data_IF_534692281700
#
_entry.id   IF_534692281700
#
_cell.length_a   1.000
_cell.length_b   1.000
_cell.length_c   1.000
_cell.angle_alpha   90.00
_cell.angle_beta   90.00
_cell.angle_gamma   90.00
#
_symmetry.space_group_name_H-M   'P 1'
#
loop_
_entity.id
_entity.type
_entity.pdbx_description
1 polymer ?
#
# COMPACT_ATOMS: atom_id res chain seq x y z
N UNK A 1 -14.39 -7.99 16.93
CA UNK A 1 -14.41 -6.50 17.77
C UNK A 1 -15.17 -5.75 17.41
N UNK A 2 -16.29 -5.03 17.90
CA UNK A 2 -17.08 -3.51 16.94
C UNK A 2 -16.34 -2.78 16.59
N UNK A 3 -16.64 -2.42 14.95
CA UNK A 3 -16.05 -1.63 14.85
C UNK A 3 -16.23 0.10 15.29
N UNK A 4 -15.79 0.79 15.52
CA UNK A 4 -16.03 2.29 15.75
C UNK A 4 -16.02 2.83 15.07
N UNK A 5 -17.15 3.67 14.58
CA UNK A 5 -17.05 4.87 13.56
C UNK A 5 -16.71 5.98 13.56
N UNK A 6 -15.86 7.07 13.31
CA UNK A 6 -15.83 8.63 13.43
C UNK A 6 -16.05 9.25 12.41
N UNK A 7 -16.76 10.38 12.56
CA UNK A 7 -16.89 11.59 11.38
C UNK A 7 -15.90 12.22 11.43
N UNK A 8 -15.41 12.38 10.06
CA UNK A 8 -14.27 13.52 10.17
C UNK A 8 -14.54 15.13 9.17
N UNK A 9 -13.87 15.79 9.28
CA UNK A 9 -13.87 17.07 8.48
C UNK A 9 -13.66 16.04 6.88
N UNK A 10 -14.02 16.50 5.54
CA UNK A 10 -13.49 16.38 4.67
C UNK A 10 -13.75 17.52 3.71
N UNK A 11 -12.42 17.77 3.58
CA UNK A 11 -12.23 19.00 2.61
C UNK A 11 -12.40 19.13 1.46
N UNK A 12 -12.54 20.09 0.57
CA UNK A 12 -12.58 19.95 -1.15
C UNK A 12 -11.48 19.85 -1.40
N UNK A 13 -11.71 19.55 -2.53
CA UNK A 13 -9.77 19.06 -3.31
C UNK A 13 -9.41 20.15 -3.68
N UNK A 14 -10.08 21.57 -3.52
CA UNK A 14 -9.79 22.49 -4.26
C UNK A 14 -9.10 23.64 -2.73
N UNK A 15 -10.02 23.20 -1.55
CA UNK A 15 -9.36 23.41 -0.54
C UNK A 15 -7.90 22.89 -0.26
N UNK A 16 -8.02 21.88 -0.65
CA UNK A 16 -6.74 20.86 -0.20
C UNK A 16 -5.52 21.38 -1.17
N UNK A 17 -5.52 21.73 -2.27
CA UNK A 17 -4.69 22.26 -3.26
C UNK A 17 -4.04 23.42 -3.04
N UNK A 18 -5.11 24.38 -1.86
CA UNK A 18 -5.04 25.78 -2.29
C UNK A 18 -3.89 25.46 -0.69
N UNK A 19 -4.53 24.79 0.39
CA UNK A 19 -3.14 24.84 1.27
C UNK A 19 -2.01 24.20 1.35
N UNK A 20 -2.15 23.52 0.06
CA UNK A 20 -0.73 22.47 -0.45
C UNK A 20 0.31 23.48 -1.09
N UNK A 21 -0.61 24.39 -2.18
CA UNK A 21 -0.04 25.21 -2.68
C UNK A 21 0.90 26.46 -2.00
N UNK A 22 -0.31 26.79 -0.97
CA UNK A 22 0.59 27.37 0.10
C UNK A 22 1.88 26.94 0.87
N UNK A 23 1.62 25.86 1.60
CA UNK A 23 2.77 25.29 2.32
C UNK A 23 3.93 24.74 1.55
N UNK A 24 4.01 24.55 0.53
CA UNK A 24 5.34 23.94 -0.11
C UNK A 24 5.58 25.20 -1.04
N UNK A 25 5.30 26.50 -1.25
CA UNK A 25 6.08 27.35 -1.27
C UNK A 25 6.85 28.06 -0.17
N UNK A 26 7.06 27.86 1.13
CA UNK A 26 8.21 27.51 1.83
C UNK A 26 8.98 26.72 1.97
N UNK A 27 9.02 25.76 0.97
CA UNK A 27 10.30 24.95 0.88
C UNK A 27 10.82 24.79 -0.65
N UNK A 28 9.71 25.53 -1.70
CA UNK A 28 10.60 25.18 -2.92
C UNK A 28 10.35 26.58 -3.68
N UNK A 29 11.26 26.72 -4.55
CA UNK A 29 11.05 28.28 -5.49
C UNK A 29 10.50 28.09 -6.09
N UNK A 30 9.88 26.92 -6.77
CA UNK A 30 8.44 26.73 -7.90
C UNK A 30 7.85 26.13 -7.25
N UNK A 31 6.29 25.90 -7.32
CA UNK A 31 5.16 25.08 -7.08
C UNK A 31 4.04 25.56 -7.90
N UNK A 32 3.19 24.56 -8.21
CA UNK A 32 1.89 24.42 -9.15
C UNK A 32 1.30 23.22 -8.09
N UNK A 33 0.09 23.62 -7.74
CA UNK A 33 -0.91 22.68 -7.48
C UNK A 33 -1.80 22.55 -8.30
N UNK A 34 -2.76 21.94 -8.69
CA UNK A 34 -3.81 21.63 -9.23
C UNK A 34 -4.83 20.38 -8.74
N UNK A 35 -5.89 20.70 -8.83
CA UNK A 35 -6.93 18.78 -9.01
C UNK A 35 -6.87 18.76 -10.34
N UNK A 36 -6.79 17.58 -10.80
CA UNK A 36 -6.75 16.81 -12.55
C UNK A 36 -7.65 15.29 -11.41
N UNK A 37 -7.63 14.83 -13.38
CA UNK A 37 -8.53 13.60 -12.72
C UNK A 37 -7.25 12.48 -12.85
N UNK A 38 -7.90 11.58 -12.40
CA UNK A 38 -6.57 10.63 -12.16
C UNK A 38 -5.93 9.94 -13.48
N UNK A 39 -4.63 9.67 -14.03
CA UNK A 39 -4.19 9.22 -15.02
C UNK A 39 -4.31 7.82 -15.07
N UNK A 40 -4.84 7.01 -16.24
CA UNK A 40 -4.78 5.61 -15.97
C UNK A 40 -3.61 4.96 -15.62
N UNK A 41 -3.49 4.38 -14.20
CA UNK A 41 -2.26 3.69 -13.60
C UNK A 41 -2.00 2.21 -14.00
N UNK A 42 -3.04 1.56 -14.92
CA UNK A 42 -2.68 0.90 -16.10
C UNK A 42 -0.95 0.79 -16.96
N UNK A 43 -0.73 2.43 -17.10
CA UNK A 43 -0.03 2.19 -18.34
C UNK A 43 1.16 2.72 -16.99
N UNK A 44 2.48 2.32 -18.18
CA UNK A 44 4.06 3.28 -17.64
C UNK A 44 3.64 4.65 -17.28
N UNK A 45 4.73 5.08 -16.36
CA UNK A 45 5.47 4.11 -15.53
C UNK A 45 4.71 3.47 -14.19
N UNK A 46 3.80 3.32 -14.42
CA UNK A 46 2.99 2.57 -13.14
C UNK A 46 2.76 0.95 -13.10
N UNK A 47 2.13 1.15 -14.49
CA UNK A 47 1.44 -0.94 -14.62
C UNK A 47 0.88 -1.57 -13.65
N UNK A 48 0.08 -0.78 -12.77
CA UNK A 48 -0.92 -1.11 -11.92
C UNK A 48 -2.08 -1.79 -12.57
N UNK A 49 -2.29 -3.21 -11.58
CA UNK A 49 -3.39 -4.31 -11.66
C UNK A 49 -4.78 -3.35 -12.46
N UNK A 50 -4.76 -1.89 -11.82
CA UNK A 50 -5.71 -0.75 -11.95
C UNK A 50 -6.17 0.23 -12.15
N UNK A 51 -7.09 0.75 -12.85
CA UNK A 51 -6.96 2.39 -13.67
C UNK A 51 -6.88 3.71 -12.64
N UNK A 52 -6.77 3.80 -11.71
CA UNK A 52 -6.80 4.82 -10.36
C UNK A 52 -7.06 4.05 -9.33
N UNK A 53 -5.85 4.88 -8.02
CA UNK A 53 -6.38 4.77 -6.39
C UNK A 53 -7.50 5.62 -6.19
N UNK A 54 -8.14 6.63 -6.56
CA UNK A 54 -9.68 7.25 -6.20
C UNK A 54 -10.89 6.57 -6.08
N UNK A 55 -11.76 7.27 -5.66
CA UNK A 55 -12.62 6.61 -5.02
C UNK A 55 -13.29 5.87 -3.30
N UNK A 56 -13.15 4.74 -3.31
CA UNK A 56 -13.79 4.44 -1.74
C UNK A 56 -12.65 4.03 -0.79
N UNK A 57 -11.10 5.07 -1.04
CA UNK A 57 -10.34 4.75 -0.14
C UNK A 57 -10.53 4.21 1.14
N UNK A 58 -9.29 4.10 1.71
CA UNK A 58 -8.87 3.26 3.49
C UNK A 58 -7.88 3.42 3.25
N UNK A 59 -7.35 3.69 4.54
CA UNK A 59 -5.91 3.49 5.09
C UNK A 59 -6.41 2.44 6.21
N UNK A 60 -5.45 1.60 6.25
CA UNK A 60 -5.27 0.39 6.65
C UNK A 60 -4.21 -0.23 7.81
N UNK A 61 -3.71 -0.12 8.63
CA UNK A 61 -2.71 -0.55 9.84
C UNK A 61 -3.21 -1.81 10.56
N UNK A 62 -2.15 -2.66 10.06
CA UNK A 62 -2.50 -4.22 10.36
C UNK A 62 -1.22 -4.49 11.21
N UNK A 63 -0.92 -4.83 12.26
CA UNK A 63 -0.07 -5.41 12.74
C UNK A 63 0.61 -4.56 13.92
N UNK A 64 1.84 -3.98 14.03
CA UNK A 64 2.43 -3.57 15.22
C UNK A 64 3.43 -3.78 15.57
N UNK A 65 4.23 -3.02 16.94
CA UNK A 65 4.87 -3.35 17.21
C UNK A 65 4.79 -4.31 18.47
N UNK A 66 3.72 -4.50 19.24
CA UNK A 66 3.59 -5.32 19.84
C UNK A 66 3.62 -7.04 19.72
N UNK A 67 3.63 -7.25 17.97
CA UNK A 67 3.50 -8.37 17.42
C UNK A 67 5.35 -8.56 17.11
N UNK A 68 6.06 -7.62 17.15
CA UNK A 68 7.44 -7.63 16.41
C UNK A 68 8.27 -7.85 17.88
N UNK A 69 8.07 -6.87 19.04
CA UNK A 69 9.21 -6.80 20.00
C UNK A 69 8.71 -7.63 21.32
N UNK A 70 9.59 -8.05 22.11
CA UNK A 70 11.13 -8.08 21.91
C UNK A 70 11.59 -9.20 20.79
N UNK A 71 10.64 -10.38 20.54
CA UNK A 71 10.80 -11.07 19.61
C UNK A 71 9.64 -11.27 18.60
N UNK A 72 9.66 -11.33 17.53
CA UNK A 72 8.81 -11.52 16.36
C UNK A 72 8.02 -12.69 16.57
N UNK A 73 6.55 -12.46 16.42
CA UNK A 73 5.56 -13.49 16.66
C UNK A 73 5.00 -14.16 15.57
N UNK A 74 5.89 -15.05 14.81
CA UNK A 74 5.63 -15.50 13.66
C UNK A 74 4.70 -16.32 13.53
N UNK A 75 3.20 -16.20 14.10
CA UNK A 75 1.89 -16.90 13.89
C UNK A 75 1.17 -15.53 13.49
N UNK A 76 1.58 -14.37 13.84
CA UNK A 76 0.77 -13.20 13.21
C UNK A 76 1.08 -13.42 11.89
N UNK A 77 0.73 -13.69 11.10
CA UNK A 77 0.25 -13.66 9.22
C UNK A 77 -1.02 -13.27 9.11
N UNK A 78 -0.95 -12.39 8.15
CA UNK A 78 -1.88 -11.53 7.70
C UNK A 78 -2.30 -11.80 6.09
N UNK A 79 -3.52 -12.09 5.74
CA UNK A 79 -4.22 -12.38 4.38
C UNK A 79 -4.79 -11.09 3.86
N UNK A 80 -4.22 -10.75 2.95
CA UNK A 80 -4.75 -9.13 2.20
C UNK A 80 -6.07 -9.62 1.92
N UNK A 81 -6.33 -11.03 1.69
CA UNK A 81 -8.02 -10.97 1.03
C UNK A 81 -8.95 -10.69 2.36
N UNK A 82 -8.77 -11.30 3.25
CA UNK A 82 -9.49 -10.87 4.49
C UNK A 82 -9.16 -9.65 5.20
N UNK A 83 -8.08 -9.09 5.08
CA UNK A 83 -8.48 -8.19 5.73
C UNK A 83 -8.96 -6.42 4.41
N UNK A 84 -9.24 -7.31 2.96
CA UNK A 84 -9.92 -6.44 2.38
C UNK A 84 -11.11 -6.34 2.64
N UNK A 85 -11.97 -8.08 2.74
CA UNK A 85 -13.11 -8.02 3.28
C UNK A 85 -13.30 -7.40 4.92
N UNK A 86 -12.42 -7.59 6.13
CA UNK A 86 -12.58 -6.75 7.10
C UNK A 86 -12.94 -5.07 7.14
N UNK A 87 -11.86 -4.70 6.22
CA UNK A 87 -12.37 -3.31 5.72
C UNK A 87 -13.60 -2.66 5.04
N UNK A 88 -14.03 -3.61 5.02
CA UNK A 88 -15.45 -4.03 3.88
C UNK A 88 -15.03 -3.20 2.33
N UNK A 89 -14.37 -4.07 1.43
CA UNK A 89 -13.82 -3.48 0.52
C UNK A 89 -12.88 -4.64 -0.03
N UNK A 90 -13.81 -5.63 -0.53
CA UNK A 90 -13.65 -6.76 -1.28
C UNK A 90 -12.78 -6.23 -2.82
N UNK A 91 -12.12 -6.71 -3.24
CA UNK A 91 -11.62 -6.52 -4.03
C UNK A 91 -10.69 -5.33 -4.60
N UNK A 92 -10.22 -5.00 -3.00
CA UNK A 92 -9.38 -3.95 -3.08
C UNK A 92 -7.95 -3.79 -3.44
N UNK A 93 -7.49 -2.18 -4.26
CA UNK A 93 -6.34 -2.42 -4.66
C UNK A 93 -5.67 -2.06 -3.37
N UNK A 94 -4.60 -3.15 -2.70
CA UNK A 94 -3.56 -2.09 -1.66
C UNK A 94 -2.24 -1.97 -2.12
N UNK A 95 -2.24 -0.80 -1.85
CA UNK A 95 -0.79 -0.20 -2.15
C UNK A 95 -0.58 0.14 -0.71
N UNK A 96 1.22 0.63 -0.63
CA UNK A 96 1.73 0.53 0.49
C UNK A 96 3.30 0.37 0.91
N UNK A 97 3.74 -0.14 1.70
CA UNK A 97 4.50 -0.35 2.48
C UNK A 97 3.92 -1.71 3.95
N UNK A 98 5.27 -2.89 3.87
CA UNK A 98 5.12 -3.66 4.97
C UNK A 98 6.13 -4.60 5.10
N UNK A 99 5.84 -5.50 5.95
CA UNK A 99 6.78 -6.63 6.14
C UNK A 99 6.85 -7.63 5.20
N UNK A 100 7.82 -8.36 4.82
CA UNK A 100 7.38 -9.52 3.47
C UNK A 100 6.84 -10.77 3.99
N UNK A 101 6.41 -11.80 3.60
CA UNK A 101 5.78 -12.80 3.91
C UNK A 101 6.94 -13.84 3.95
N UNK A 102 7.41 -13.97 5.31
CA UNK A 102 8.63 -14.87 5.40
C UNK A 102 8.31 -16.35 5.45
N UNK A 103 7.08 -16.48 5.25
CA UNK A 103 6.88 -17.87 5.27
C UNK A 103 6.97 -18.42 3.99
N UNK A 104 6.51 -17.06 3.11
CA UNK A 104 6.83 -17.70 1.66
C UNK A 104 8.07 -17.26 1.21
N UNK A 105 8.60 -16.75 1.41
CA UNK A 105 9.95 -15.90 1.07
C UNK A 105 11.30 -16.60 1.68
N UNK A 106 11.00 -17.06 2.99
CA UNK A 106 12.02 -17.80 3.83
C UNK A 106 12.99 -16.96 4.74
N UNK A 107 12.72 -15.23 4.46
CA UNK A 107 13.52 -14.46 5.10
C UNK A 107 12.88 -13.18 5.29
N UNK A 108 13.51 -12.41 6.17
CA UNK A 108 12.79 -10.97 6.35
C UNK A 108 13.51 -9.81 5.16
N UNK A 109 12.28 -9.18 4.93
CA UNK A 109 12.33 -8.61 4.13
C UNK A 109 10.94 -7.18 3.80
N UNK A 110 11.69 -6.16 3.07
CA UNK A 110 10.53 -4.95 3.30
C UNK A 110 9.80 -5.46 2.04
N UNK A 111 8.69 -4.71 2.09
CA UNK A 111 7.80 -5.50 1.01
C UNK A 111 6.42 -4.51 0.39
N UNK A 112 6.51 -4.22 -0.92
CA UNK A 112 6.03 -3.08 -1.45
C UNK A 112 3.91 -3.67 -2.09
N UNK A 113 3.38 -3.72 -1.73
CA UNK A 113 1.87 -4.27 -1.71
C UNK A 113 2.03 -3.43 -3.01
N UNK A 114 1.52 -4.29 -4.68
CA UNK A 114 0.81 -3.86 -5.45
C UNK A 114 -0.09 -5.38 -6.26
N UNK A 115 -1.08 -5.04 -4.77
CA UNK A 115 -2.59 -6.28 -4.56
C UNK A 115 -3.63 -5.74 -5.19
N UNK A 116 -3.89 -6.48 -6.00
CA UNK A 116 -5.58 -6.29 -6.82
C UNK A 116 -6.06 -7.65 -5.77
N UNK A 117 -6.67 -7.68 -4.28
CA UNK A 117 -7.21 -8.83 -3.71
C UNK A 117 -8.67 -9.17 -4.51
N UNK A 118 -8.85 -10.85 -4.27
CA UNK A 118 -10.07 -11.66 -5.00
C UNK A 118 -11.43 -10.33 -4.61
N UNK A 119 -11.81 -10.59 -5.94
CA UNK A 119 -13.68 -10.08 -5.81
C UNK A 119 -14.64 -11.58 -6.46
N UNK A 120 -15.49 -11.88 -6.50
CA UNK A 120 -16.58 -12.16 -6.62
C UNK A 120 -16.63 -12.01 -8.77
N UNK A 121 -15.86 -11.43 -8.87
CA UNK A 121 -15.67 -11.58 -10.93
C UNK A 121 -14.17 -11.63 -11.26
N UNK A 122 -13.26 -11.78 -10.45
CA UNK A 122 -11.87 -11.67 -10.89
C UNK A 122 -11.05 -12.30 -9.89
N UNK A 123 -9.99 -12.98 -9.94
CA UNK A 123 -9.07 -13.88 -9.37
C UNK A 123 -7.67 -12.60 -8.74
N UNK A 124 -7.43 -12.88 -7.37
CA UNK A 124 -6.24 -11.96 -7.09
C UNK A 124 -5.12 -11.81 -8.23
N UNK A 125 -4.76 -10.41 -8.16
CA UNK A 125 -3.95 -10.00 -8.81
C UNK A 125 -2.32 -9.59 -7.36
N UNK A 126 -1.02 -10.19 -7.77
CA UNK A 126 -0.12 -9.71 -7.03
C UNK A 126 1.22 -9.13 -8.25
N UNK A 127 1.40 -7.86 -8.28
CA UNK A 127 2.49 -7.42 -8.89
C UNK A 127 3.14 -6.55 -8.14
N UNK A 128 3.23 -7.22 -6.95
CA UNK A 128 4.29 -6.34 -5.74
C UNK A 128 5.72 -7.00 -5.83
N UNK A 129 6.40 -6.17 -4.74
CA UNK A 129 7.44 -6.09 -5.04
C UNK A 129 8.27 -6.83 -3.61
N UNK A 130 9.27 -6.66 -3.32
CA UNK A 130 9.87 -6.91 -1.71
C UNK A 130 11.28 -6.50 -1.96
N UNK A 131 11.67 -6.22 -1.15
CA UNK A 131 13.21 -5.67 -1.24
C UNK A 131 13.74 -6.34 0.44
N UNK A 132 15.02 -7.15 0.24
CA UNK A 132 16.08 -7.43 1.29
C UNK A 132 17.41 -7.33 0.91
N UNK A 133 18.36 -7.96 2.34
CA UNK A 133 19.54 -7.64 2.68
C UNK A 133 20.30 -8.76 1.36
N UNK A 134 21.18 -8.19 0.80
CA UNK A 134 21.80 -9.39 -0.02
C UNK A 134 22.99 -9.73 1.39
N UNK A 135 23.10 -11.02 1.47
CA UNK A 135 23.66 -11.67 2.43
C UNK A 135 25.33 -11.56 1.95
N UNK A 136 26.06 -11.65 0.52
CA UNK A 136 26.90 -11.90 0.11
C UNK A 136 27.53 -10.31 -0.28
N UNK A 137 27.16 -9.01 0.26
CA UNK A 137 27.90 -7.32 0.54
C UNK A 137 27.25 -6.76 1.02
N UNK A 138 25.91 -7.22 1.76
CA UNK A 138 25.68 -5.93 1.80
C UNK A 138 24.04 -5.26 1.93
N UNK A 139 24.23 -5.15 0.23
CA UNK A 139 23.64 -4.50 -1.09
C UNK A 139 22.17 -4.65 -0.72
N UNK A 140 21.40 -3.77 -0.89
CA UNK A 140 19.69 -3.82 -1.27
C UNK A 140 19.40 -4.39 -2.58
N UNK A 141 18.65 -5.69 -2.47
CA UNK A 141 18.07 -6.53 -3.51
C UNK A 141 16.23 -6.25 -3.47
N UNK A 142 16.53 -5.71 -4.79
CA UNK A 142 14.60 -5.10 -4.95
C UNK A 142 14.52 -6.44 -6.11
N UNK A 143 13.55 -7.45 -5.51
CA UNK A 143 13.19 -8.15 -7.03
C UNK A 143 11.23 -8.20 -6.64
N UNK A 144 10.88 -9.00 -7.72
CA UNK A 144 9.64 -8.84 -8.20
C UNK A 144 9.15 -10.38 -7.74
N UNK A 145 8.02 -9.99 -6.71
CA UNK A 145 7.54 -11.29 -5.71
C UNK A 145 6.96 -12.66 -6.70
N UNK A 146 6.44 -12.09 -7.96
CA UNK A 146 6.04 -13.31 -9.13
C UNK A 146 7.48 -13.99 -9.36
N UNK A 147 8.36 -13.70 -9.24
CA UNK A 147 10.00 -14.43 -9.82
C UNK A 147 10.54 -15.13 -8.82
N UNK A 148 9.97 -15.78 -7.43
CA UNK A 148 10.29 -16.36 -6.64
C UNK A 148 9.11 -17.66 -6.21
N UNK A 149 7.79 -17.28 -6.68
CA UNK A 149 6.36 -18.44 -6.40
C UNK A 149 5.83 -18.68 -7.85
#
# INVERSE_FOLDING_TARGET
MACAEFSFHVPSLEELAGVMQKGLKDNFADVQVSVVDCPDLTKEPFTFPVKGICGKTRIAEVGGVPYLLPLVNQKKVYDLNKIAKEIKLPGAFILGAGAGPFQTLGFNSEFMPVIQTESEHKPPVNGSYFAHVNPADGGCLLEKYSEKC
#
